data_IF_810615913862
#
_entry.id   IF_810615913862
#
_cell.length_a   1.000
_cell.length_b   1.000
_cell.length_c   1.000
_cell.angle_alpha   90.00
_cell.angle_beta   90.00
_cell.angle_gamma   90.00
#
_symmetry.space_group_name_H-M   'P 1'
#
loop_
_entity.id
_entity.type
_entity.pdbx_description
1 polymer ?
#
# COMPACT_ATOMS: atom_id res chain seq x y z
N UNK A 1 -12.40 23.89 2.71
CA UNK A 1 -11.10 24.49 3.13
C UNK A 1 -10.95 23.03 2.06
N UNK A 2 -9.84 24.03 1.38
CA UNK A 2 -9.12 22.48 -0.17
C UNK A 2 -8.20 22.02 0.71
N UNK A 3 -7.89 20.58 0.42
CA UNK A 3 -6.97 20.26 0.73
C UNK A 3 -5.92 20.16 -0.66
N UNK A 4 -4.45 20.84 -0.12
CA UNK A 4 -3.78 20.53 -1.31
C UNK A 4 -3.30 19.18 -1.26
N UNK A 5 -3.42 18.42 -2.87
CA UNK A 5 -3.29 17.21 -3.17
C UNK A 5 -1.55 17.76 -3.24
N UNK A 6 -0.45 17.32 -2.72
CA UNK A 6 1.14 17.58 -3.16
C UNK A 6 1.27 16.48 -4.15
N UNK A 7 1.27 17.23 -5.68
CA UNK A 7 1.08 16.47 -6.80
C UNK A 7 2.70 16.03 -6.70
N UNK A 8 3.23 15.02 -7.25
CA UNK A 8 4.92 14.89 -7.55
C UNK A 8 5.22 15.78 -8.87
N UNK A 9 6.07 16.22 -8.98
CA UNK A 9 6.47 17.14 -10.02
C UNK A 9 6.43 15.65 -11.64
N UNK A 10 5.73 15.96 -12.15
CA UNK A 10 5.60 15.04 -13.78
C UNK A 10 5.64 16.07 -14.60
N UNK A 11 6.87 15.77 -15.73
CA UNK A 11 7.18 16.70 -16.67
C UNK A 11 6.52 15.72 -17.98
N UNK A 12 5.77 16.59 -18.83
CA UNK A 12 5.23 15.97 -20.17
C UNK A 12 6.38 16.77 -21.17
N UNK A 13 6.41 15.91 -22.02
CA UNK A 13 6.77 16.13 -23.25
C UNK A 13 5.74 15.91 -24.65
N UNK A 14 6.11 16.40 -25.56
CA UNK A 14 5.20 16.03 -26.54
C UNK A 14 5.93 16.55 -28.14
N UNK A 15 6.32 15.04 -29.04
CA UNK A 15 7.14 15.37 -29.77
C UNK A 15 6.20 15.65 -31.20
N UNK A 16 6.41 17.04 -31.87
CA UNK A 16 5.52 17.12 -32.88
C UNK A 16 6.14 16.66 -34.15
N UNK A 17 7.43 16.97 -34.20
CA UNK A 17 8.33 16.07 -35.70
C UNK A 17 9.59 15.46 -35.86
N UNK A 18 9.63 14.53 -36.25
CA UNK A 18 11.06 13.72 -35.90
C UNK A 18 11.81 13.47 -37.65
N UNK A 19 12.66 13.92 -37.45
CA UNK A 19 13.63 13.68 -38.31
C UNK A 19 15.05 13.02 -38.12
N UNK A 20 15.76 12.48 -38.90
CA UNK A 20 17.17 11.17 -39.23
C UNK A 20 18.15 11.50 -37.46
N UNK A 21 18.64 12.86 -37.56
CA UNK A 21 18.96 13.43 -35.98
C UNK A 21 18.42 14.74 -35.33
N UNK A 22 17.05 15.15 -35.26
CA UNK A 22 16.31 15.25 -34.95
C UNK A 22 14.76 14.98 -34.04
N UNK A 23 14.63 15.95 -33.10
CA UNK A 23 13.37 15.37 -32.14
C UNK A 23 13.03 16.84 -31.59
N UNK A 24 11.67 17.32 -32.17
CA UNK A 24 11.33 18.97 -31.73
C UNK A 24 9.80 18.47 -31.30
N UNK A 25 9.33 19.49 -30.06
CA UNK A 25 8.00 19.29 -30.30
C UNK A 25 8.16 20.69 -28.25
N UNK A 26 7.41 19.97 -27.72
CA UNK A 26 6.97 20.64 -26.68
C UNK A 26 7.74 20.07 -25.00
N UNK A 27 7.99 20.68 -24.15
CA UNK A 27 8.48 20.07 -22.84
C UNK A 27 7.69 21.06 -22.24
N UNK A 28 7.26 20.39 -21.09
CA UNK A 28 6.46 20.96 -19.83
C UNK A 28 6.61 20.54 -18.82
N UNK A 29 7.46 21.85 -18.18
CA UNK A 29 7.90 21.24 -16.85
C UNK A 29 6.51 21.13 -15.75
N UNK A 30 6.20 20.36 -14.86
CA UNK A 30 5.33 20.96 -13.83
C UNK A 30 5.64 22.06 -12.60
N UNK A 31 6.63 22.58 -12.55
CA UNK A 31 6.70 23.59 -10.96
C UNK A 31 7.22 24.73 -12.31
N UNK A 32 7.12 24.70 -13.12
CA UNK A 32 6.73 25.95 -14.55
C UNK A 32 8.35 26.57 -14.65
N UNK A 33 9.58 26.20 -14.29
CA UNK A 33 10.48 26.32 -14.15
C UNK A 33 10.94 26.51 -15.77
N UNK A 34 12.10 27.19 -16.13
CA UNK A 34 12.73 27.09 -17.45
C UNK A 34 13.48 26.04 -17.66
N UNK A 35 13.23 25.44 -18.40
CA UNK A 35 14.43 24.60 -19.20
C UNK A 35 15.47 24.94 -19.43
N UNK A 36 16.59 25.07 -18.55
CA UNK A 36 17.97 25.19 -18.96
C UNK A 36 19.04 24.20 -19.87
N UNK A 37 19.41 24.31 -20.66
CA UNK A 37 19.98 23.37 -21.53
C UNK A 37 21.16 22.39 -20.93
N UNK A 38 21.62 22.50 -19.64
CA UNK A 38 22.55 21.32 -19.12
C UNK A 38 21.82 20.46 -18.46
N UNK A 39 20.25 20.47 -18.52
CA UNK A 39 19.39 19.68 -16.77
C UNK A 39 19.10 18.47 -17.96
N UNK A 40 18.94 17.78 -19.68
CA UNK A 40 18.73 16.85 -19.70
C UNK A 40 19.95 15.63 -20.16
N UNK A 41 19.11 14.59 -19.65
CA UNK A 41 19.85 13.46 -20.56
C UNK A 41 18.37 12.42 -21.37
N UNK A 42 19.17 12.07 -22.26
CA UNK A 42 18.51 11.04 -23.00
C UNK A 42 18.99 9.86 -22.74
N UNK A 43 18.22 8.78 -22.87
CA UNK A 43 18.61 7.48 -22.78
C UNK A 43 17.98 6.85 -23.74
N UNK A 44 18.36 5.65 -24.93
CA UNK A 44 18.16 5.04 -25.57
C UNK A 44 18.21 3.63 -25.75
N UNK A 45 17.51 2.64 -25.27
CA UNK A 45 17.48 1.39 -25.18
C UNK A 45 19.02 1.24 -23.33
N UNK A 46 18.66 2.33 -22.47
CA UNK A 46 19.62 2.31 -21.63
C UNK A 46 21.19 2.81 -21.68
N UNK A 47 21.62 3.61 -22.85
CA UNK A 47 22.57 3.91 -23.08
C UNK A 47 22.31 5.24 -23.21
N UNK A 48 23.13 6.03 -22.73
CA UNK A 48 23.21 7.51 -22.42
C UNK A 48 23.52 7.90 -23.71
N UNK A 49 23.02 8.74 -24.55
CA UNK A 49 22.96 9.55 -25.80
C UNK A 49 23.16 11.35 -25.71
N UNK A 50 24.63 11.64 -26.38
CA UNK A 50 24.68 12.92 -26.43
C UNK A 50 23.28 13.66 -27.42
N UNK A 51 23.18 14.48 -26.84
CA UNK A 51 21.77 15.66 -27.57
C UNK A 51 22.26 16.60 -27.00
N UNK A 52 22.31 17.96 -28.12
CA UNK A 52 22.26 19.31 -28.17
C UNK A 52 21.16 19.92 -27.59
N UNK A 53 20.61 19.89 -26.87
CA UNK A 53 19.12 20.90 -26.76
C UNK A 53 18.94 21.95 -27.17
N UNK A 54 18.04 22.69 -27.77
CA UNK A 54 17.67 23.89 -27.81
C UNK A 54 16.55 24.39 -27.76
N UNK A 55 15.91 25.35 -26.78
CA UNK A 55 15.25 25.84 -26.56
C UNK A 55 14.65 27.24 -27.01
N UNK A 56 13.42 27.31 -27.65
CA UNK A 56 12.63 28.41 -28.43
C UNK A 56 11.82 29.30 -28.00
N UNK A 57 11.14 30.39 -27.60
CA UNK A 57 10.28 31.07 -26.84
C UNK A 57 9.78 30.79 -28.70
N UNK A 58 8.20 30.74 -28.67
CA UNK A 58 7.54 30.52 -29.65
C UNK A 58 6.14 32.05 -29.81
N UNK A 59 6.61 33.12 -30.22
CA UNK A 59 5.86 34.45 -30.10
C UNK A 59 4.72 34.42 -30.71
N UNK A 60 4.13 33.37 -31.28
CA UNK A 60 3.11 33.25 -31.79
C UNK A 60 2.17 32.12 -31.02
N UNK A 61 2.49 31.83 -29.60
CA UNK A 61 2.23 31.51 -28.61
C UNK A 61 1.96 32.24 -27.10
N UNK A 62 2.04 33.70 -27.27
CA UNK A 62 2.06 34.86 -26.78
C UNK A 62 1.09 34.67 -25.48
N UNK A 63 -0.21 34.20 -25.98
CA UNK A 63 -1.63 33.66 -25.54
C UNK A 63 -1.67 32.93 -24.60
N UNK A 64 -0.74 31.99 -24.96
CA UNK A 64 -0.44 30.90 -23.38
C UNK A 64 0.78 31.10 -22.65
N UNK A 65 0.86 32.45 -22.42
CA UNK A 65 2.59 32.61 -21.54
C UNK A 65 2.17 32.16 -19.65
N UNK A 66 1.11 31.64 -19.50
CA UNK A 66 1.14 31.27 -18.38
C UNK A 66 0.84 29.78 -18.24
N UNK A 67 1.27 29.33 -19.48
CA UNK A 67 1.17 27.97 -19.76
C UNK A 67 2.59 27.30 -19.55
N UNK A 68 3.69 28.11 -19.52
CA UNK A 68 5.24 27.94 -19.41
C UNK A 68 5.41 26.66 -20.54
N UNK A 69 5.22 26.76 -21.99
CA UNK A 69 5.40 25.74 -22.74
C UNK A 69 6.37 26.49 -23.44
N UNK A 70 7.74 25.39 -23.35
CA UNK A 70 8.79 25.70 -23.94
C UNK A 70 9.24 24.59 -25.38
N UNK A 71 9.44 25.39 -26.55
CA UNK A 71 9.19 24.89 -27.96
C UNK A 71 10.64 23.75 -27.60
N UNK A 72 11.39 23.04 -27.20
CA UNK A 72 12.18 22.19 -27.23
C UNK A 72 12.53 21.63 -28.69
N UNK A 73 13.79 21.33 -29.19
CA UNK A 73 14.66 20.51 -30.27
C UNK A 73 15.38 19.72 -29.21
N UNK A 74 15.71 18.52 -29.59
CA UNK A 74 16.61 17.58 -29.42
C UNK A 74 17.45 17.24 -30.52
N UNK A 75 18.96 17.32 -30.08
CA UNK A 75 19.58 17.35 -31.79
C UNK A 75 20.45 15.97 -31.19
N UNK A 76 20.50 14.98 -32.08
CA UNK A 76 21.68 13.78 -31.87
C UNK A 76 22.76 13.64 -32.71
N UNK A 77 23.80 13.79 -32.27
CA UNK A 77 24.88 13.43 -32.75
C UNK A 77 25.02 12.00 -33.90
N UNK A 78 24.38 11.22 -33.36
CA UNK A 78 24.07 9.74 -34.27
C UNK A 78 22.52 9.87 -35.48
N UNK A 79 21.82 9.04 -35.93
CA UNK A 79 21.07 8.84 -36.18
C UNK A 79 20.04 7.94 -35.37
N UNK A 80 18.64 8.66 -35.82
CA UNK A 80 17.74 8.00 -34.46
C UNK A 80 16.59 7.39 -35.79
N UNK A 81 16.38 6.08 -35.30
CA UNK A 81 14.78 5.63 -35.90
C UNK A 81 13.71 5.51 -34.98
N UNK A 82 12.84 5.07 -35.62
CA UNK A 82 11.07 5.24 -35.10
C UNK A 82 11.34 4.07 -33.87
N UNK A 83 12.08 3.19 -33.88
CA UNK A 83 12.39 1.59 -32.88
C UNK A 83 13.06 2.51 -31.74
N UNK A 84 13.78 3.38 -31.81
CA UNK A 84 14.84 3.84 -30.87
C UNK A 84 13.81 4.93 -30.18
N UNK A 85 12.84 5.77 -30.63
CA UNK A 85 11.47 6.68 -29.60
C UNK A 85 10.78 5.51 -28.78
N UNK A 86 10.43 4.11 -29.13
CA UNK A 86 9.94 3.69 -28.30
C UNK A 86 10.80 2.85 -27.05
N UNK A 87 11.75 2.70 -27.08
CA UNK A 87 12.66 2.70 -26.05
C UNK A 87 13.80 3.89 -25.69
N UNK A 88 13.32 5.61 -25.78
CA UNK A 88 13.57 6.64 -25.39
C UNK A 88 13.46 7.06 -24.07
N UNK A 89 14.10 7.54 -23.10
CA UNK A 89 13.96 7.88 -22.00
C UNK A 89 14.42 9.28 -21.95
N UNK A 90 13.60 10.58 -21.51
CA UNK A 90 14.82 11.68 -21.62
C UNK A 90 14.31 12.04 -20.28
N UNK A 91 15.35 12.51 -19.44
CA UNK A 91 15.46 12.85 -18.17
C UNK A 91 15.39 14.67 -17.84
N UNK A 92 14.62 15.25 -17.15
CA UNK A 92 15.60 16.69 -16.48
C UNK A 92 15.87 16.79 -15.38
N UNK A 93 17.21 17.30 -14.73
CA UNK A 93 17.89 17.28 -13.71
C UNK A 93 17.06 18.30 -13.33
N UNK A 94 16.17 18.79 -11.89
CA UNK A 94 15.82 19.81 -11.26
C UNK A 94 16.16 19.45 -9.71
N UNK A 95 16.31 20.54 -8.62
CA UNK A 95 16.30 20.23 -7.47
C UNK A 95 17.01 19.34 -7.00
N UNK A 96 18.35 18.55 -7.79
CA UNK A 96 19.42 17.46 -7.60
C UNK A 96 18.92 16.30 -7.60
N UNK A 97 17.53 16.03 -8.35
CA UNK A 97 17.10 14.75 -8.76
C UNK A 97 17.00 14.95 -10.23
N UNK A 98 17.26 13.62 -11.34
CA UNK A 98 16.20 13.55 -12.18
C UNK A 98 14.67 13.07 -12.29
N UNK A 99 14.07 14.25 -13.16
CA UNK A 99 12.80 13.79 -13.51
C UNK A 99 12.26 12.96 -14.58
N UNK A 100 11.40 12.09 -14.91
CA UNK A 100 11.54 11.47 -16.45
C UNK A 100 10.13 12.43 -17.07
N UNK A 101 11.15 12.61 -18.01
CA UNK A 101 10.11 13.07 -19.07
C UNK A 101 9.16 12.07 -19.92
N UNK A 102 7.79 12.07 -19.55
CA UNK A 102 6.81 10.80 -20.37
C UNK A 102 6.83 11.87 -22.10
N UNK A 103 7.00 11.18 -22.66
CA UNK A 103 7.17 11.99 -24.28
C UNK A 103 5.46 11.07 -24.70
N UNK A 104 5.17 12.34 -25.80
CA UNK A 104 3.74 11.76 -26.34
C UNK A 104 4.28 11.92 -28.23
N UNK A 105 3.78 11.07 -28.53
CA UNK A 105 4.05 11.88 -30.33
C UNK A 105 3.01 11.92 -31.14
N UNK A 106 2.61 13.28 -31.18
CA UNK A 106 1.68 14.10 -31.67
C UNK A 106 1.43 13.98 -33.20
N UNK A 107 0.20 13.33 -33.75
CA UNK A 107 -0.18 13.04 -34.67
C UNK A 107 -0.76 14.30 -35.06
N UNK A 108 -0.20 15.80 -35.61
CA UNK A 108 -0.74 16.10 -36.57
C UNK A 108 -0.38 16.39 -38.04
N UNK A 109 -1.21 16.58 -38.86
CA UNK A 109 -1.34 16.63 -39.99
C UNK A 109 -0.87 18.01 -40.47
N UNK A 110 0.59 18.05 -41.29
CA UNK A 110 1.34 18.86 -41.50
C UNK A 110 0.90 18.95 -42.75
N UNK A 111 0.60 20.00 -43.08
CA UNK A 111 0.91 20.12 -44.85
C UNK A 111 1.98 20.51 -45.06
N UNK A 112 2.89 19.99 -45.55
CA UNK A 112 4.76 20.05 -45.77
C UNK A 112 4.75 20.74 -47.09
N UNK A 113 5.25 21.98 -46.45
CA UNK A 113 6.35 22.63 -47.69
C UNK A 113 7.70 22.31 -47.24
N UNK A 114 8.17 21.18 -48.24
CA UNK A 114 9.53 21.04 -48.39
C UNK A 114 10.79 20.71 -47.14
N UNK A 115 10.90 19.38 -47.12
CA UNK A 115 12.16 18.75 -46.81
C UNK A 115 12.35 18.53 -45.03
N UNK A 116 11.87 16.92 -44.80
CA UNK A 116 12.23 15.80 -44.19
C UNK A 116 11.91 14.83 -44.64
N UNK A 117 12.71 13.91 -44.84
CA UNK A 117 12.72 12.72 -45.37
C UNK A 117 12.71 11.17 -44.69
N UNK A 118 11.86 11.68 -43.15
CA UNK A 118 11.62 10.35 -42.55
C UNK A 118 9.80 10.50 -42.44
N UNK A 119 9.23 11.73 -43.05
CA UNK A 119 7.48 11.47 -42.58
C UNK A 119 7.06 10.73 -43.94
N UNK A 120 7.29 10.04 -44.57
CA UNK A 120 6.83 9.63 -46.15
C UNK A 120 7.43 7.93 -45.99
N UNK A 121 7.28 7.19 -45.06
CA UNK A 121 7.21 5.48 -44.92
C UNK A 121 6.45 5.48 -44.31
N UNK A 122 4.68 6.29 -43.57
CA UNK A 122 3.77 5.74 -42.84
C UNK A 122 2.50 6.41 -44.00
N UNK A 123 3.00 6.29 -44.93
CA UNK A 123 1.63 6.31 -45.82
C UNK A 123 1.67 5.03 -46.93
N UNK A 124 1.80 3.68 -46.55
CA UNK A 124 0.59 2.94 -47.40
C UNK A 124 1.02 1.24 -46.35
N UNK A 125 -0.66 1.01 -46.19
CA UNK A 125 -1.33 0.04 -46.09
C UNK A 125 -1.36 -0.58 -43.95
N UNK A 126 -2.55 0.66 -43.47
CA UNK A 126 -3.76 -0.24 -43.49
C UNK A 126 -4.56 0.10 -43.87
N UNK A 127 -5.70 -0.33 -44.07
CA UNK A 127 -7.22 0.54 -44.80
C UNK A 127 -8.22 0.10 -43.88
N UNK A 128 -9.02 1.70 -43.82
CA UNK A 128 -9.82 1.64 -43.20
C UNK A 128 -11.29 1.04 -43.50
N UNK A 129 -11.70 0.24 -42.21
CA UNK A 129 -13.03 0.35 -42.18
C UNK A 129 -13.84 1.68 -41.44
N UNK A 130 -14.54 2.44 -42.05
CA UNK A 130 -14.99 3.41 -41.65
C UNK A 130 -16.61 2.45 -41.22
N UNK A 131 -16.35 2.82 -39.29
CA UNK A 131 -17.38 2.98 -38.98
C UNK A 131 -17.47 4.01 -37.74
N UNK A 132 -18.78 4.34 -37.50
CA UNK A 132 -19.30 6.17 -37.24
C UNK A 132 -18.42 6.12 -35.79
N UNK A 133 -17.76 7.28 -35.48
CA UNK A 133 -16.94 7.53 -33.88
C UNK A 133 -17.92 7.29 -33.12
N UNK A 134 -18.20 6.70 -32.02
CA UNK A 134 -18.56 6.56 -30.94
C UNK A 134 -18.57 8.06 -30.15
N UNK A 135 -18.64 8.86 -29.13
CA UNK A 135 -18.50 9.79 -28.64
C UNK A 135 -18.07 9.34 -27.44
N UNK A 136 -16.69 9.70 -27.19
CA UNK A 136 -15.52 10.16 -26.19
C UNK A 136 -15.38 9.13 -25.23
N UNK A 137 -16.34 8.16 -24.76
CA UNK A 137 -16.35 7.53 -23.53
C UNK A 137 -15.86 5.92 -23.84
N UNK A 138 -15.85 5.59 -25.30
CA UNK A 138 -15.50 4.07 -25.80
C UNK A 138 -13.98 4.36 -25.77
N UNK A 139 -13.37 5.10 -26.55
CA UNK A 139 -11.96 5.74 -26.70
C UNK A 139 -10.57 5.74 -25.28
N UNK A 140 -11.72 5.94 -24.26
CA UNK A 140 -11.41 6.53 -23.22
C UNK A 140 -11.37 4.80 -22.82
N UNK A 141 -11.85 3.95 -23.31
CA UNK A 141 -12.16 2.51 -22.36
C UNK A 141 -10.49 1.73 -23.37
N UNK A 142 -10.43 1.90 -24.74
CA UNK A 142 -9.80 0.86 -25.58
C UNK A 142 -8.18 1.40 -24.77
N UNK A 143 -7.71 2.47 -24.85
CA UNK A 143 -6.55 2.98 -24.46
C UNK A 143 -6.12 2.46 -23.15
N UNK A 144 -7.30 2.40 -22.04
CA UNK A 144 -6.91 2.01 -20.77
C UNK A 144 -7.10 0.06 -21.21
N UNK A 145 -7.08 -0.45 -21.82
CA UNK A 145 -7.08 -2.18 -22.64
C UNK A 145 -5.20 -1.85 -23.10
N UNK A 146 -4.96 -1.42 -24.03
CA UNK A 146 -3.19 -1.58 -24.43
C UNK A 146 -2.00 -1.22 -23.56
N UNK A 147 -2.43 0.25 -22.68
CA UNK A 147 -1.32 0.19 -21.27
C UNK A 147 -1.67 -0.55 -20.30
N UNK A 148 -2.02 -1.73 -19.87
CA UNK A 148 -2.53 -2.23 -18.88
C UNK A 148 -1.71 -3.69 -19.31
N UNK A 149 -0.27 -3.93 -19.18
CA UNK A 149 0.12 -5.47 -19.36
C UNK A 149 -0.40 -5.64 -17.85
N UNK A 150 -1.80 -6.64 -18.04
CA UNK A 150 -2.44 -7.73 -17.06
C UNK A 150 -1.09 -8.83 -16.42
N UNK A 151 0.20 -8.60 -17.14
CA UNK A 151 1.51 -9.48 -17.13
C UNK A 151 1.56 -8.94 -15.23
N UNK A 152 1.88 -9.94 -14.57
CA UNK A 152 2.18 -9.78 -12.90
C UNK A 152 3.53 -9.09 -12.81
N UNK A 153 3.78 -8.31 -12.21
CA UNK A 153 5.19 -7.46 -11.60
C UNK A 153 5.92 -8.15 -10.94
N UNK A 154 7.15 -8.63 -11.62
CA UNK A 154 8.24 -9.33 -11.56
C UNK A 154 8.50 -9.42 -9.57
N UNK A 155 8.65 -10.26 -9.41
CA UNK A 155 9.21 -10.94 -7.70
C UNK A 155 10.92 -10.00 -7.84
N UNK A 156 10.97 -9.45 -6.57
CA UNK A 156 11.74 -8.56 -5.97
C UNK A 156 11.71 -6.96 -6.45
N UNK A 157 10.53 -6.59 -6.59
CA UNK A 157 10.18 -5.25 -7.47
C UNK A 157 9.40 -4.48 -6.09
N UNK A 158 10.17 -3.47 -5.79
CA UNK A 158 9.82 -2.61 -4.64
C UNK A 158 8.84 -1.27 -5.10
N UNK A 159 8.23 -0.98 -4.19
CA UNK A 159 7.45 0.23 -4.38
C UNK A 159 7.93 1.25 -4.58
N UNK A 160 7.96 2.79 -4.93
CA UNK A 160 8.90 3.74 -5.17
C UNK A 160 9.40 4.47 -3.56
N UNK A 161 8.09 3.84 -2.62
CA UNK A 161 8.97 4.45 -1.10
C UNK A 161 9.53 3.35 -0.09
N UNK A 162 9.80 2.09 -1.14
CA UNK A 162 10.77 1.03 -0.89
C UNK A 162 9.52 0.23 0.50
N UNK A 163 8.52 0.60 1.13
CA UNK A 163 7.54 0.03 1.96
C UNK A 163 7.06 -1.49 1.55
N UNK A 164 6.73 -1.52 0.43
CA UNK A 164 6.31 -3.18 -0.18
C UNK A 164 7.26 -3.43 -1.02
N UNK A 165 6.77 -4.83 -1.23
CA UNK A 165 8.16 -5.85 -2.01
C UNK A 165 7.48 -6.57 -2.60
N UNK A 166 7.45 -6.87 -4.25
CA UNK A 166 6.24 -8.17 -4.32
C UNK A 166 7.50 -9.77 -4.16
N UNK A 167 6.78 -10.04 -4.00
CA UNK A 167 7.33 -11.74 -3.31
C UNK A 167 6.86 -13.10 -4.40
N UNK A 168 7.15 -14.20 -4.29
CA UNK A 168 6.90 -15.28 -5.07
C UNK A 168 5.26 -15.56 -4.96
N UNK A 169 4.78 -16.09 -6.02
CA UNK A 169 3.61 -16.32 -6.24
C UNK A 169 2.12 -14.86 -5.69
N UNK A 170 2.54 -14.14 -5.94
CA UNK A 170 2.05 -12.71 -6.31
C UNK A 170 1.52 -12.61 -4.90
N UNK A 171 2.39 -12.63 -3.81
CA UNK A 171 2.80 -12.35 -2.44
C UNK A 171 3.13 -11.10 -2.48
N UNK A 172 2.47 -9.78 -1.60
CA UNK A 172 3.31 -8.49 -1.47
C UNK A 172 3.75 -8.70 -0.02
N UNK A 173 4.64 -7.93 0.49
CA UNK A 173 5.47 -7.63 2.03
C UNK A 173 5.47 -6.43 2.08
N UNK A 174 5.56 -6.44 3.53
CA UNK A 174 6.52 -5.11 4.06
C UNK A 174 7.69 -4.95 3.77
N UNK A 175 8.85 -4.00 3.68
CA UNK A 175 9.81 -4.13 3.55
C UNK A 175 10.86 -3.09 4.68
N UNK A 176 10.77 -1.76 3.66
CA UNK A 176 11.20 -0.97 4.28
C UNK A 176 10.40 -0.18 4.85
N UNK A 177 10.49 1.27 4.64
CA UNK A 177 9.60 2.19 5.39
C UNK A 177 10.12 2.60 7.33
N UNK A 178 8.98 3.04 7.51
CA UNK A 178 9.25 3.66 8.77
C UNK A 178 9.37 1.82 10.05
N UNK A 179 8.86 0.84 9.71
CA UNK A 179 9.01 -0.33 10.12
C UNK A 179 9.66 -1.13 9.73
N UNK A 180 10.87 -0.91 9.04
CA UNK A 180 11.97 -1.33 8.59
C UNK A 180 11.68 -2.74 8.38
N UNK A 181 10.63 -3.93 8.02
CA UNK A 181 10.66 -5.19 8.55
C UNK A 181 11.85 -5.97 8.12
N UNK A 182 12.93 -5.10 7.33
CA UNK A 182 13.68 -6.15 6.49
C UNK A 182 15.11 -6.64 7.92
N UNK A 183 15.33 -5.71 8.65
CA UNK A 183 16.21 -5.07 9.78
C UNK A 183 16.25 -6.54 10.42
N UNK A 184 14.74 -6.62 10.87
CA UNK A 184 14.49 -7.63 12.29
C UNK A 184 15.05 -8.56 12.14
N UNK A 185 14.60 -9.32 11.12
CA UNK A 185 15.30 -10.57 10.68
C UNK A 185 16.60 -11.29 10.50
N UNK A 186 17.71 -9.94 10.50
CA UNK A 186 18.98 -10.21 10.43
C UNK A 186 19.77 -9.74 11.51
N UNK A 187 18.72 -9.43 12.66
CA UNK A 187 19.44 -8.64 14.13
C UNK A 187 18.94 -9.86 15.13
N UNK A 188 20.32 -9.95 16.14
CA UNK A 188 19.84 -10.95 17.00
C UNK A 188 19.10 -10.10 18.04
N UNK A 189 18.09 -10.34 19.13
CA UNK A 189 17.59 -9.77 20.12
C UNK A 189 18.35 -9.21 21.01
N UNK A 190 18.60 -7.71 21.33
CA UNK A 190 18.87 -7.54 22.22
C UNK A 190 18.47 -7.82 23.93
N UNK A 191 19.14 -8.22 24.14
CA UNK A 191 18.67 -8.80 25.86
C UNK A 191 17.94 -7.53 26.78
N UNK A 192 18.42 -6.47 26.94
CA UNK A 192 17.79 -5.38 27.12
C UNK A 192 16.89 -5.10 26.89
N UNK A 193 16.16 -5.10 25.61
CA UNK A 193 15.00 -4.87 24.99
C UNK A 193 13.82 -5.91 25.32
N UNK A 194 14.07 -7.36 25.33
CA UNK A 194 13.58 -8.49 26.24
C UNK A 194 13.03 -8.14 27.43
N UNK A 195 13.79 -8.25 27.45
CA UNK A 195 13.83 -7.52 29.55
C UNK A 195 13.00 -6.67 29.97
N UNK A 196 13.05 -5.66 29.03
CA UNK A 196 11.73 -4.17 29.07
C UNK A 196 10.59 -4.77 28.69
N UNK A 197 10.38 -5.57 27.39
CA UNK A 197 9.15 -6.07 27.17
C UNK A 197 8.39 -7.02 28.46
N UNK A 198 9.41 -8.21 29.14
CA UNK A 198 8.86 -8.94 29.77
C UNK A 198 8.73 -8.07 31.46
N UNK A 199 9.31 -6.78 31.96
CA UNK A 199 8.73 -6.19 32.52
C UNK A 199 7.37 -4.94 32.81
N UNK A 200 7.48 -4.76 31.64
CA UNK A 200 5.97 -4.26 31.14
C UNK A 200 5.35 -5.00 31.12
N UNK A 201 5.03 -5.99 30.85
CA UNK A 201 4.05 -7.04 30.47
C UNK A 201 3.99 -7.31 32.39
N UNK A 202 4.80 -7.81 32.90
CA UNK A 202 4.32 -8.45 34.34
C UNK A 202 3.99 -7.01 35.33
N UNK A 203 4.64 -5.81 34.34
CA UNK A 203 3.80 -4.50 35.48
C UNK A 203 2.51 -3.96 35.26
N UNK A 204 1.76 -4.25 33.84
CA UNK A 204 0.04 -4.42 33.37
C UNK A 204 -0.42 -5.08 34.26
N UNK A 205 -0.11 -6.57 33.74
CA UNK A 205 -0.48 -7.85 34.61
C UNK A 205 -1.05 -7.51 35.81
N UNK A 206 0.24 -7.27 36.98
CA UNK A 206 0.29 -7.00 38.37
C UNK A 206 -0.86 -5.43 38.28
N UNK A 207 -0.93 -4.84 38.06
CA UNK A 207 -1.68 -3.54 37.65
C UNK A 207 -3.10 -4.00 37.93
N UNK A 208 -3.36 -4.86 36.59
CA UNK A 208 -4.98 -5.00 36.42
C UNK A 208 -5.41 -6.21 37.09
N UNK A 209 -4.33 -7.09 37.40
CA UNK A 209 -4.84 -8.00 38.54
C UNK A 209 -5.35 -7.18 39.64
N UNK A 210 -4.72 -6.33 40.38
CA UNK A 210 -5.56 -5.60 41.39
C UNK A 210 -6.20 -5.04 41.36
N UNK A 211 -6.62 -4.88 40.25
CA UNK A 211 -7.86 -3.92 39.61
C UNK A 211 -9.06 -5.26 39.36
N UNK A 212 -8.92 -6.44 39.71
CA UNK A 212 -9.64 -7.66 38.89
C UNK A 212 -9.76 -7.62 38.03
N UNK A 213 -8.93 -7.25 37.00
CA UNK A 213 -8.94 -7.16 35.59
C UNK A 213 -8.35 -8.55 34.54
N UNK A 214 -8.98 -8.97 34.09
CA UNK A 214 -8.70 -10.09 33.44
C UNK A 214 -7.37 -9.31 32.34
N UNK A 215 -6.44 -9.76 32.22
CA UNK A 215 -5.10 -9.17 30.99
C UNK A 215 -4.73 -10.11 30.20
N UNK A 216 -4.87 -9.90 28.51
CA UNK A 216 -3.79 -10.37 27.76
C UNK A 216 -2.76 -9.76 27.24
N UNK A 217 -1.71 -10.17 26.88
CA UNK A 217 -0.45 -9.78 26.41
C UNK A 217 -0.95 -10.45 24.71
N UNK A 218 -1.18 -9.77 23.66
CA UNK A 218 -1.40 -10.54 22.49
C UNK A 218 -0.40 -10.04 21.54
N UNK A 219 -0.22 -11.07 20.23
CA UNK A 219 1.64 -11.24 19.97
C UNK A 219 1.06 -11.88 18.90
N UNK A 220 1.14 -10.61 17.88
CA UNK A 220 0.66 -11.36 16.21
C UNK A 220 2.01 -11.36 15.59
N UNK A 221 2.27 -12.56 14.85
CA UNK A 221 3.62 -12.59 13.73
C UNK A 221 3.50 -11.80 13.00
N UNK A 222 4.88 -11.23 12.17
CA UNK A 222 4.00 -10.89 11.13
C UNK A 222 4.16 -11.69 9.42
N UNK A 223 4.02 -11.21 8.54
CA UNK A 223 3.38 -11.73 7.09
C UNK A 223 4.58 -12.73 6.96
N UNK A 224 5.73 -12.20 6.90
CA UNK A 224 7.21 -12.91 6.58
C UNK A 224 7.46 -14.19 7.23
N UNK A 225 7.17 -14.12 8.57
CA UNK A 225 7.68 -14.83 9.64
C UNK A 225 6.45 -16.25 9.58
N UNK A 226 5.27 -16.06 9.03
CA UNK A 226 4.30 -17.30 8.28
C UNK A 226 4.38 -17.62 6.93
N UNK A 227 4.87 -16.91 6.38
CA UNK A 227 4.71 -17.15 4.79
C UNK A 227 6.17 -16.90 4.28
N UNK A 228 7.11 -17.27 4.67
CA UNK A 228 8.74 -17.30 4.60
C UNK A 228 9.06 -17.96 2.85
N UNK A 229 8.50 -18.84 2.57
CA UNK A 229 8.73 -19.44 1.23
C UNK A 229 7.69 -18.40 0.39
N UNK A 230 7.14 -17.66 0.44
CA UNK A 230 6.58 -16.35 -0.60
C UNK A 230 7.54 -15.18 -0.67
N UNK A 231 8.48 -15.11 0.07
CA UNK A 231 9.00 -13.58 0.76
C UNK A 231 10.43 -13.80 -0.29
N UNK A 232 10.65 -12.47 -1.04
CA UNK A 232 11.93 -12.41 -1.91
C UNK A 232 12.91 -13.17 -1.63
N UNK A 233 14.00 -13.25 -0.28
CA UNK A 233 14.82 -13.81 0.21
C UNK A 233 14.63 -14.93 1.31
N UNK A 234 15.76 -15.41 1.46
CA UNK A 234 15.82 -16.68 3.06
C UNK A 234 16.13 -15.52 4.10
N UNK A 235 14.72 -15.73 4.80
CA UNK A 235 15.11 -15.26 6.17
C UNK A 235 14.82 -16.43 7.11
N UNK A 236 15.88 -15.91 8.69
CA UNK A 236 15.41 -16.71 9.60
C UNK A 236 14.03 -16.47 10.54
N UNK A 237 12.77 -17.11 10.64
CA UNK A 237 12.06 -17.20 11.12
C UNK A 237 11.43 -17.46 12.25
N UNK A 238 10.87 -16.90 13.38
CA UNK A 238 9.91 -15.66 13.21
C UNK A 238 11.30 -15.04 13.32
N UNK A 239 11.16 -13.81 13.92
CA UNK A 239 12.76 -13.21 14.30
C UNK A 239 13.14 -13.57 15.73
N UNK A 240 14.55 -13.48 16.18
CA UNK A 240 14.79 -13.20 17.52
C UNK A 240 14.34 -12.71 18.73
N UNK A 241 14.06 -11.59 18.30
CA UNK A 241 13.23 -11.58 19.79
C UNK A 241 11.66 -11.36 19.70
N UNK A 242 10.79 -11.61 18.54
CA UNK A 242 9.88 -12.31 18.78
C UNK A 242 9.66 -13.98 19.31
N UNK A 243 10.75 -14.96 18.94
CA UNK A 243 10.86 -15.90 19.77
C UNK A 243 11.19 -15.43 21.57
N UNK A 244 11.93 -14.79 21.65
CA UNK A 244 11.85 -14.13 23.32
C UNK A 244 10.88 -13.76 24.14
N UNK A 245 10.15 -12.35 23.33
CA UNK A 245 9.17 -11.96 23.85
C UNK A 245 7.82 -12.80 24.09
N UNK A 246 7.41 -14.19 23.16
CA UNK A 246 6.60 -15.09 22.62
C UNK A 246 6.71 -15.83 24.12
N UNK A 247 7.74 -16.48 24.08
CA UNK A 247 8.57 -17.09 25.64
C UNK A 247 7.58 -16.97 26.89
N UNK A 248 6.87 -15.41 27.08
CA UNK A 248 6.70 -14.92 27.98
C UNK A 248 5.02 -15.76 28.74
N UNK A 249 5.09 -16.09 29.88
CA UNK A 249 3.84 -17.23 29.89
C UNK A 249 2.30 -16.24 30.18
N UNK A 250 2.07 -14.85 30.24
CA UNK A 250 1.29 -14.13 29.62
C UNK A 250 0.97 -13.98 28.55
N UNK A 251 1.78 -14.16 27.60
CA UNK A 251 1.77 -14.28 26.05
C UNK A 251 1.10 -14.60 25.16
N UNK A 252 -0.23 -14.29 24.79
CA UNK A 252 -0.91 -14.95 23.65
C UNK A 252 0.00 -15.15 22.76
N UNK A 253 0.80 -15.72 22.23
CA UNK A 253 1.39 -16.35 20.56
C UNK A 253 0.27 -16.91 20.16
N UNK A 254 0.07 -15.92 18.82
CA UNK A 254 -0.71 -16.53 17.58
C UNK A 254 -0.05 -17.40 16.86
N UNK A 255 1.25 -17.51 16.55
CA UNK A 255 2.02 -18.09 15.58
C UNK A 255 1.40 -19.20 15.19
N UNK A 256 1.11 -20.22 16.36
CA UNK A 256 1.08 -21.40 16.37
C UNK A 256 -0.74 -21.76 15.71
N UNK A 257 -1.72 -20.83 15.78
CA UNK A 257 -3.05 -21.07 15.38
C UNK A 257 -3.52 -20.54 13.86
N UNK A 258 -2.27 -19.53 13.72
CA UNK A 258 -2.47 -19.21 12.22
C UNK A 258 -1.11 -19.76 11.46
N UNK A 259 -0.05 -20.45 12.20
CA UNK A 259 0.14 -21.87 10.99
C UNK A 259 -0.38 -22.65 10.51
N UNK A 260 -1.29 -22.80 11.65
CA UNK A 260 -2.77 -24.41 11.04
C UNK A 260 -3.27 -23.87 9.45
N UNK A 261 -3.25 -21.98 9.37
CA UNK A 261 -3.65 -21.98 7.64
C UNK A 261 -3.34 -20.91 7.69
N UNK A 262 -1.86 -20.75 7.29
CA UNK A 262 -0.67 -20.02 7.10
C UNK A 262 -0.80 -19.44 5.03
N UNK A 263 -1.29 -20.35 3.92
CA UNK A 263 -1.53 -19.86 3.51
C UNK A 263 -2.99 -19.41 2.88
N UNK A 264 -3.59 -18.57 4.10
CA UNK A 264 -4.80 -18.28 4.23
C UNK A 264 -5.12 -17.79 5.28
N UNK A 265 -3.94 -16.87 5.80
CA UNK A 265 -4.45 -16.12 7.27
C UNK A 265 -4.06 -14.68 6.76
N UNK A 266 -3.23 -14.48 5.80
CA UNK A 266 -3.03 -12.80 5.59
C UNK A 266 -3.93 -12.88 3.51
N UNK A 267 -4.01 -11.55 3.90
CA UNK A 267 -4.26 -11.35 2.58
C UNK A 267 -2.59 -11.67 1.46
N UNK A 268 -2.70 -11.50 0.01
CA UNK A 268 -2.16 -11.79 -0.66
C UNK A 268 -1.49 -10.22 -0.75
N UNK A 269 -2.15 -9.41 -1.06
CA UNK A 269 -1.88 -7.77 -1.88
C UNK A 269 -2.24 -6.94 -0.39
N UNK A 270 -2.15 -6.99 0.81
CA UNK A 270 -2.10 -6.44 1.92
C UNK A 270 -0.91 -7.00 3.36
N UNK A 271 -1.05 -5.91 3.92
CA UNK A 271 0.06 -6.42 5.36
C UNK A 271 -0.51 -6.78 6.31
N UNK A 272 -1.65 -6.88 6.48
CA UNK A 272 -3.21 -7.29 7.22
C UNK A 272 -3.36 -8.99 7.13
N UNK A 273 -3.76 -9.66 8.21
CA UNK A 273 -4.43 -10.74 8.27
C UNK A 273 -5.56 -10.49 7.76
N UNK A 274 -6.11 -11.93 7.28
CA UNK A 274 -7.07 -11.57 6.45
C UNK A 274 -8.67 -12.00 7.11
N UNK A 275 -9.76 -12.13 6.80
CA UNK A 275 -11.05 -12.74 7.64
C UNK A 275 -10.28 -13.77 8.39
N UNK A 276 -9.96 -15.01 7.98
CA UNK A 276 -9.84 -16.47 8.40
C UNK A 276 -8.78 -15.92 9.28
N UNK A 277 -7.87 -14.91 9.07
CA UNK A 277 -6.43 -14.51 10.13
C UNK A 277 -7.20 -14.10 11.72
N UNK A 278 -7.92 -13.32 11.41
CA UNK A 278 -8.87 -12.64 12.39
C UNK A 278 -9.53 -13.25 13.44
N UNK A 279 -10.56 -14.41 12.35
CA UNK A 279 -10.59 -15.91 13.46
C UNK A 279 -9.97 -16.52 14.40
N UNK A 280 -9.01 -16.83 13.80
CA UNK A 280 -7.67 -17.52 13.96
C UNK A 280 -7.63 -16.89 15.57
N UNK A 281 -7.14 -15.63 15.82
CA UNK A 281 -6.40 -14.87 16.31
C UNK A 281 -7.33 -14.65 17.37
N UNK A 282 -8.94 -14.42 16.75
CA UNK A 282 -9.71 -14.13 18.36
C UNK A 282 -9.70 -15.49 18.54
N UNK A 283 -10.23 -16.90 18.12
CA UNK A 283 -10.41 -17.85 18.79
C UNK A 283 -8.96 -18.39 19.91
N UNK A 284 -8.02 -17.80 19.47
CA UNK A 284 -6.66 -17.67 20.89
C UNK A 284 -6.97 -17.42 21.86
N UNK A 285 -7.23 -15.84 21.72
CA UNK A 285 -7.77 -14.85 22.54
C UNK A 285 -9.06 -15.67 23.34
N UNK A 286 -10.04 -16.53 22.65
CA UNK A 286 -11.21 -17.10 23.25
C UNK A 286 -10.64 -18.27 23.83
N UNK A 287 -9.56 -19.04 23.82
CA UNK A 287 -8.96 -19.94 24.71
C UNK A 287 -8.37 -19.84 25.64
N UNK A 288 -7.58 -18.11 25.81
CA UNK A 288 -7.05 -17.75 26.32
C UNK A 288 -7.62 -17.25 27.97
N UNK A 289 -8.82 -17.07 27.31
CA UNK A 289 -9.75 -16.55 28.60
C UNK A 289 -10.92 -17.45 28.99
N UNK A 290 -10.70 -18.97 28.69
CA UNK A 290 -11.22 -20.12 28.88
C UNK A 290 -12.59 -19.65 28.59
N UNK A 291 -12.63 -19.40 27.19
CA UNK A 291 -13.77 -19.25 26.85
C UNK A 291 -14.31 -19.90 25.12
N UNK A 292 -15.31 -20.43 25.25
CA UNK A 292 -15.77 -21.42 24.16
C UNK A 292 -15.26 -21.11 22.60
N UNK A 293 -14.49 -21.58 21.97
CA UNK A 293 -13.82 -21.11 20.91
C UNK A 293 -15.13 -21.31 19.17
N UNK A 294 -14.73 -20.35 18.64
CA UNK A 294 -15.85 -20.47 17.27
C UNK A 294 -15.94 -21.67 16.85
N UNK A 295 -16.27 -22.67 16.24
CA UNK A 295 -16.22 -23.58 15.51
C UNK A 295 -16.96 -23.31 13.91
N UNK A 296 -16.50 -24.26 13.45
CA UNK A 296 -17.19 -24.66 11.71
C UNK A 296 -16.94 -23.29 10.93
N UNK A 297 -16.22 -22.05 10.42
CA UNK A 297 -16.61 -20.87 9.64
C UNK A 297 -16.94 -21.44 8.22
N UNK A 298 -17.76 -20.65 7.45
CA UNK A 298 -18.06 -20.73 6.06
C UNK A 298 -17.65 -19.84 5.53
N UNK A 299 -16.49 -20.23 4.93
CA UNK A 299 -15.47 -18.90 4.10
C UNK A 299 -16.82 -18.70 2.56
N UNK A 300 -17.09 -17.47 2.15
CA UNK A 300 -17.67 -16.91 0.94
C UNK A 300 -16.86 -15.94 0.33
N UNK A 301 -16.19 -16.01 -0.77
CA UNK A 301 -15.72 -14.96 -1.76
C UNK A 301 -16.72 -13.76 -1.92
N UNK A 302 -16.22 -12.39 -1.81
CA UNK A 302 -17.30 -11.50 -1.97
C UNK A 302 -16.76 -10.86 -3.16
N UNK A 303 -16.01 -9.41 -2.98
CA UNK A 303 -15.69 -8.34 -3.45
C UNK A 303 -13.21 -8.36 -3.67
N UNK A 304 -13.60 -8.38 -4.89
CA UNK A 304 -12.34 -7.86 -5.34
C UNK A 304 -11.74 -7.03 -4.03
N UNK A 305 -10.47 -6.80 -4.14
CA UNK A 305 -9.72 -5.92 -3.14
C UNK A 305 -8.63 -5.56 -3.65
N UNK A 306 -8.21 -4.11 -3.27
CA UNK A 306 -6.48 -4.09 -3.62
C UNK A 306 -6.01 -3.54 -2.26
N UNK A 307 -5.14 -3.93 -1.37
CA UNK A 307 -4.65 -4.11 0.02
C UNK A 307 -3.81 -2.80 -0.31
N UNK A 308 -3.27 -2.18 1.02
CA UNK A 308 -2.25 -1.29 1.53
C UNK A 308 -1.23 -1.71 0.79
N UNK A 309 -0.68 -2.67 0.51
CA UNK A 309 0.81 -2.86 -0.24
C UNK A 309 0.71 -2.94 -1.83
N UNK A 310 -0.63 -3.06 -2.16
CA UNK A 310 -0.85 -2.89 -3.52
C UNK A 310 -1.14 -1.21 -3.66
N UNK A 311 -1.19 -0.39 -3.06
CA UNK A 311 -1.82 0.69 -3.58
C UNK A 311 -0.53 1.24 -3.17
N UNK A 312 0.70 0.63 -2.42
CA UNK A 312 2.03 1.14 -2.58
C UNK A 312 2.73 0.99 -3.66
N UNK A 313 2.49 0.02 -4.37
CA UNK A 313 3.35 -0.25 -6.11
C UNK A 313 2.05 -0.02 -6.87
N UNK A 314 1.24 0.29 -6.73
CA UNK A 314 0.23 1.45 -7.93
C UNK A 314 -0.76 1.82 -7.10
N UNK A 315 -0.33 2.92 -6.65
CA UNK A 315 -1.24 4.64 -6.34
C UNK A 315 -2.29 4.18 -6.95
N UNK A 316 -3.40 3.98 -6.69
CA UNK A 316 -4.90 4.44 -7.12
C UNK A 316 -5.53 2.91 -7.33
N UNK A 317 -4.86 1.88 -7.28
CA UNK A 317 -5.47 0.97 -7.94
C UNK A 317 -6.21 0.69 -7.21
N UNK A 318 -7.36 0.97 -5.52
CA UNK A 318 -8.38 0.39 -5.35
C UNK A 318 -9.63 1.47 -6.25
N UNK A 319 -8.80 1.85 -7.15
CA UNK A 319 -10.23 3.20 -7.58
C UNK A 319 -10.60 2.27 -8.96
N UNK A 320 -9.78 1.40 -9.56
CA UNK A 320 -9.79 0.14 -10.71
C UNK A 320 -10.26 -0.78 -10.75
N UNK A 321 -10.89 -1.43 -9.02
CA UNK A 321 -11.76 -2.87 -8.88
C UNK A 321 -12.63 -2.95 -9.70
N UNK A 322 -13.59 -2.29 -10.28
CA UNK A 322 -14.65 -2.54 -10.57
C UNK A 322 -14.33 -2.78 -12.24
N UNK A 323 -13.16 -3.03 -12.52
CA UNK A 323 -12.79 -3.34 -13.92
C UNK A 323 -11.37 -4.32 -13.92
N UNK A 324 -11.18 -5.15 -13.04
CA UNK A 324 -10.16 -6.14 -12.68
C UNK A 324 -9.10 -6.53 -13.81
N UNK A 325 -9.92 -6.97 -14.92
CA UNK A 325 -9.19 -7.09 -15.97
C UNK A 325 -8.37 -6.40 -16.61
N UNK A 326 -8.15 -5.02 -16.03
CA UNK A 326 -7.22 -3.64 -16.25
C UNK A 326 -6.07 -3.80 -15.36
N UNK A 327 -6.09 -4.64 -14.47
CA UNK A 327 -5.03 -4.58 -13.36
C UNK A 327 -4.49 -5.75 -13.01
N UNK A 328 -2.94 -5.77 -13.07
CA UNK A 328 -1.80 -6.90 -12.79
C UNK A 328 -2.27 -7.80 -11.81
N UNK A 329 -1.97 -9.01 -11.74
CA UNK A 329 -3.39 -9.89 -11.08
C UNK A 329 -2.25 -10.24 -9.72
N UNK A 330 -1.48 -9.46 -10.03
CA UNK A 330 -0.44 -9.79 -7.85
C UNK A 330 -1.02 -8.38 -7.47
N UNK A 331 -1.71 -7.32 -8.04
CA UNK A 331 -2.57 -6.21 -7.36
C UNK A 331 -3.68 -6.04 -6.54
N UNK A 332 -4.36 -7.41 -6.83
CA UNK A 332 -5.54 -7.58 -6.51
C UNK A 332 -5.96 -9.28 -5.87
N UNK A 333 -6.94 -9.29 -4.92
CA UNK A 333 -7.54 -10.26 -4.55
C UNK A 333 -8.60 -10.60 -4.48
N UNK A 334 -9.35 -11.29 -4.00
CA UNK A 334 -10.95 -11.77 -3.99
C UNK A 334 -11.30 -11.84 -2.22
N UNK A 335 -11.36 -10.47 -1.11
CA UNK A 335 -12.29 -10.90 -0.03
C UNK A 335 -13.20 -12.03 0.74
N UNK A 336 -12.54 -12.55 1.35
CA UNK A 336 -13.41 -13.56 1.95
C UNK A 336 -14.16 -13.36 3.04
N UNK A 337 -15.10 -13.66 3.10
CA UNK A 337 -16.24 -13.24 4.48
C UNK A 337 -16.66 -14.60 4.88
N UNK A 338 -17.49 -14.36 6.49
CA UNK A 338 -17.54 -16.06 7.02
C UNK A 338 -19.00 -15.57 6.71
N UNK A 339 -19.94 -16.61 6.93
CA UNK A 339 -21.50 -16.22 5.91
C UNK A 339 -22.35 -16.72 7.73
N UNK A 340 -21.76 -17.34 8.17
CA UNK A 340 -22.22 -18.19 9.35
C UNK A 340 -22.31 -17.40 10.42
N UNK A 341 -22.04 -16.18 10.17
CA UNK A 341 -21.92 -14.96 12.21
C UNK A 341 -23.28 -14.64 12.74
N UNK A 342 -22.95 -14.55 13.92
CA UNK A 342 -24.42 -14.17 15.18
C UNK A 342 -25.29 -13.35 14.04
N UNK A 343 -26.50 -13.10 14.33
CA UNK A 343 -27.54 -12.30 13.98
C UNK A 343 -27.45 -11.14 14.70
N UNK A 344 -26.37 -10.62 15.80
CA UNK A 344 -26.23 -9.65 16.76
C UNK A 344 -25.45 -8.57 15.34
N UNK A 345 -26.43 -7.20 16.48
CA UNK A 345 -26.06 -5.93 15.40
C UNK A 345 -25.62 -5.16 16.63
N UNK A 346 -24.22 -5.04 16.76
CA UNK A 346 -23.25 -4.14 17.65
C UNK A 346 -23.48 -3.09 16.84
N UNK A 347 -23.80 -2.11 18.42
CA UNK A 347 -23.89 -0.15 17.77
C UNK A 347 -22.86 0.23 18.35
N UNK A 348 -22.39 1.31 17.56
CA UNK A 348 -21.30 2.19 18.21
C UNK A 348 -21.78 3.55 18.65
N UNK A 349 -21.73 3.30 19.90
CA UNK A 349 -22.24 4.80 21.05
C UNK A 349 -21.24 6.07 21.27
N UNK A 350 -20.01 5.53 20.80
CA UNK A 350 -19.33 6.69 21.17
C UNK A 350 -17.41 6.48 20.13
N UNK A 351 -17.07 7.45 19.49
CA UNK A 351 -16.26 7.37 18.80
C UNK A 351 -15.66 8.97 18.96
N UNK A 352 -13.80 8.67 18.90
CA UNK A 352 -13.10 9.56 19.16
C UNK A 352 -12.02 9.67 17.91
N UNK A 353 -11.94 10.75 17.49
CA UNK A 353 -10.97 11.01 16.44
C UNK A 353 -9.76 12.73 17.07
N UNK A 354 -8.25 12.39 16.91
CA UNK A 354 -7.48 13.11 17.93
C UNK A 354 -7.46 14.25 16.58
N UNK A 355 -7.33 15.98 17.14
CA UNK A 355 -6.75 16.56 16.60
C UNK A 355 -5.97 16.32 15.60
N UNK A 356 -6.09 16.89 14.38
CA UNK A 356 -5.00 16.51 13.04
C UNK A 356 -5.37 15.04 12.93
N UNK A 357 -5.90 14.30 12.68
CA UNK A 357 -6.28 13.14 12.32
C UNK A 357 -5.54 11.85 12.45
N UNK A 358 -4.43 12.19 13.16
CA UNK A 358 -3.47 10.77 13.70
C UNK A 358 -4.06 9.13 13.90
N UNK A 359 -3.58 8.71 14.03
CA UNK A 359 -4.22 6.93 14.46
C UNK A 359 -4.32 7.09 16.06
N UNK A 360 -2.98 7.36 16.60
CA UNK A 360 -3.04 7.30 17.85
C UNK A 360 -3.76 8.30 18.62
N UNK A 361 -4.74 7.39 19.79
CA UNK A 361 -5.59 8.11 20.69
C UNK A 361 -7.00 8.32 19.83
N UNK A 362 -6.98 7.30 18.54
CA UNK A 362 -8.29 7.33 18.12
C UNK A 362 -8.97 6.55 18.64
N UNK A 363 -10.40 6.25 19.27
CA UNK A 363 -11.34 5.77 20.05
C UNK A 363 -12.57 5.43 19.32
N UNK A 364 -13.03 3.90 19.67
CA UNK A 364 -14.63 3.63 19.13
C UNK A 364 -15.09 2.39 20.73
N UNK A 365 -16.55 2.84 20.75
CA UNK A 365 -16.80 2.05 21.51
C UNK A 365 -18.28 1.81 21.17
N UNK A 366 -18.68 0.03 21.41
CA UNK A 366 -19.47 -0.82 20.65
C UNK A 366 -20.13 -1.30 22.06
N UNK A 367 -21.70 -1.52 21.85
CA UNK A 367 -22.62 -2.13 22.88
C UNK A 367 -23.63 -2.99 22.19
N UNK A 368 -23.78 -4.53 22.50
CA UNK A 368 -24.17 -5.41 21.88
C UNK A 368 -24.95 -6.32 22.67
N UNK A 369 -26.22 -5.83 22.85
CA UNK A 369 -26.85 -6.26 24.34
C UNK A 369 -27.63 -8.26 23.82
N UNK A 370 -27.29 -8.64 22.65
CA UNK A 370 -27.46 -9.61 22.12
C UNK A 370 -26.60 -10.36 22.46
N UNK A 371 -25.05 -10.01 22.47
CA UNK A 371 -24.11 -10.49 22.48
C UNK A 371 -23.86 -11.68 23.46
N UNK A 372 -23.08 -13.00 23.07
CA UNK A 372 -22.36 -14.39 23.40
C UNK A 372 -22.33 -14.08 24.98
N UNK A 373 -21.08 -13.20 24.94
CA UNK A 373 -20.34 -13.17 26.19
C UNK A 373 -20.68 -11.63 26.42
N UNK A 374 -21.49 -11.75 28.04
CA UNK A 374 -22.22 -10.49 28.82
C UNK A 374 -20.43 -10.22 29.61
N UNK A 375 -19.57 -9.54 29.22
CA UNK A 375 -18.18 -8.92 29.45
C UNK A 375 -18.13 -7.60 28.81
N UNK A 376 -17.69 -6.47 29.71
CA UNK A 376 -16.91 -5.65 29.04
C UNK A 376 -15.77 -5.73 28.49
N UNK A 377 -14.96 -5.53 27.27
CA UNK A 377 -13.48 -5.53 26.91
C UNK A 377 -12.63 -4.14 26.25
N UNK A 378 -11.63 -3.80 26.92
CA UNK A 378 -11.16 -2.67 26.32
C UNK A 378 -9.51 -3.21 25.98
N UNK A 379 -9.55 -2.51 24.79
CA UNK A 379 -8.60 -2.69 23.79
C UNK A 379 -7.43 -2.18 23.56
N UNK A 380 -6.07 -2.12 23.88
CA UNK A 380 -4.89 -0.89 23.15
C UNK A 380 -4.17 -1.56 21.95
N UNK A 381 -4.25 -1.32 21.10
CA UNK A 381 -3.97 -1.81 19.61
C UNK A 381 -3.42 -1.07 18.79
N UNK A 382 -2.86 -1.48 17.86
CA UNK A 382 -3.26 -1.19 16.28
C UNK A 382 -4.40 -1.29 15.02
N UNK A 383 -3.57 -1.27 13.86
CA UNK A 383 -4.46 -1.57 12.96
C UNK A 383 -5.34 -2.79 12.16
N UNK A 384 -4.19 -3.89 13.86
CA UNK A 384 -5.39 -4.96 13.28
C UNK A 384 -6.76 -5.23 13.69
N UNK A 385 -6.61 -4.47 15.09
CA UNK A 385 -7.97 -4.15 15.33
C UNK A 385 -8.75 -3.18 14.72
N UNK A 386 -8.30 -2.44 14.21
CA UNK A 386 -8.99 -1.20 13.56
C UNK A 386 -10.44 -0.57 14.16
N UNK A 387 -11.59 0.04 13.47
CA UNK A 387 -12.62 0.73 13.90
C UNK A 387 -13.93 -0.19 13.61
N UNK A 388 -13.19 -1.72 13.23
CA UNK A 388 -14.25 -3.08 13.07
C UNK A 388 -15.64 -2.56 12.02
N UNK A 389 -15.07 -2.01 11.17
CA UNK A 389 -16.27 -1.96 10.19
C UNK A 389 -15.99 -3.40 9.06
N UNK A 390 -14.81 -4.24 9.21
CA UNK A 390 -14.75 -5.56 8.58
C UNK A 390 -14.33 -6.33 9.54
N UNK A 391 -14.87 -7.68 8.71
CA UNK A 391 -13.81 -9.14 9.22
C UNK A 391 -12.93 -9.45 9.98
N UNK A 392 -11.79 -9.12 8.80
CA UNK A 392 -10.72 -8.67 8.84
C UNK A 392 -10.40 -7.94 10.28
N UNK A 393 -11.27 -6.83 10.87
CA UNK A 393 -10.15 -6.09 12.00
C UNK A 393 -11.17 -6.78 13.00
N UNK A 394 -9.73 -7.19 14.01
CA UNK A 394 -10.31 -7.63 15.40
C UNK A 394 -11.23 -7.27 15.91
N UNK A 395 -11.44 -5.67 15.89
CA UNK A 395 -12.65 -5.18 16.58
C UNK A 395 -14.07 -5.38 15.92
N UNK A 396 -14.10 -6.05 14.97
CA UNK A 396 -15.27 -6.68 14.52
C UNK A 396 -15.66 -7.75 14.91
N UNK A 397 -15.08 -8.54 15.21
CA UNK A 397 -15.34 -9.68 16.54
C UNK A 397 -15.59 -9.54 17.59
N UNK A 398 -14.95 -8.62 18.56
CA UNK A 398 -14.87 -8.46 19.70
C UNK A 398 -16.32 -7.95 20.03
N UNK A 399 -16.83 -6.94 18.83
CA UNK A 399 -18.23 -6.15 18.94
C UNK A 399 -19.20 -6.81 18.71
N UNK A 400 -19.25 -8.32 17.90
CA UNK A 400 -20.05 -9.33 17.63
C UNK A 400 -20.47 -10.17 18.92
N UNK A 401 -19.33 -10.05 19.39
CA UNK A 401 -19.37 -11.39 20.81
C UNK A 401 -19.37 -11.33 22.09
N UNK A 402 -18.92 -9.92 22.41
CA UNK A 402 -18.77 -9.09 23.63
C UNK A 402 -19.91 -8.08 23.97
N UNK A 403 -21.04 -7.78 24.73
CA UNK A 403 -21.89 -7.33 25.22
C UNK A 403 -21.10 -5.37 24.95
N UNK A 404 -19.85 -5.17 25.45
CA UNK A 404 -19.47 -4.06 25.55
C UNK A 404 -18.08 -3.84 25.17
N UNK A 405 -17.76 -3.45 24.20
CA UNK A 405 -16.33 -3.32 23.32
C UNK A 405 -15.32 -2.17 23.35
N UNK A 406 -14.47 -1.76 23.80
CA UNK A 406 -13.90 -0.23 23.45
C UNK A 406 -12.17 -0.39 22.98
N UNK A 407 -12.27 -0.30 21.72
CA UNK A 407 -10.80 -0.06 21.00
C UNK A 407 -10.37 1.35 21.10
N UNK A 408 -9.00 1.67 21.35
CA UNK A 408 -8.03 2.58 21.64
C UNK A 408 -7.04 2.09 20.81
N UNK A 409 -6.49 3.15 19.77
CA UNK A 409 -5.40 2.85 18.73
C UNK A 409 -4.08 3.38 19.85
N UNK A 410 -3.68 2.59 20.04
CA UNK A 410 -1.97 2.92 20.69
C UNK A 410 -1.62 1.82 21.55
N UNK A 411 -0.22 1.86 21.59
CA UNK A 411 1.18 0.69 22.23
C UNK A 411 0.48 0.55 23.72
N UNK A 412 0.23 1.53 24.59
CA UNK A 412 0.26 1.89 25.63
C UNK A 412 -1.18 1.83 26.43
N UNK A 413 -0.76 1.00 27.39
CA UNK A 413 -2.41 0.66 28.77
C UNK A 413 -2.48 1.84 29.34
N UNK A 414 -3.62 2.87 29.15
CA UNK A 414 -3.95 3.98 29.84
C UNK A 414 -4.69 3.13 31.54
N UNK A 415 -3.97 3.15 32.42
CA UNK A 415 -4.75 2.85 33.94
C UNK A 415 -5.57 3.45 34.19
N UNK A 416 -5.43 4.77 33.72
CA UNK A 416 -6.84 5.75 34.56
C UNK A 416 -8.44 5.69 33.53
N UNK A 417 -7.88 5.07 32.23
CA UNK A 417 -8.85 4.45 31.29
C UNK A 417 -9.49 3.19 32.21
N UNK A 418 -8.78 2.87 32.17
CA UNK A 418 -9.17 1.31 32.55
C UNK A 418 -10.26 1.35 33.90
N UNK A 419 -9.58 2.32 35.19
CA UNK A 419 -10.00 2.33 36.43
C UNK A 419 -11.80 2.86 35.73
N UNK A 420 -11.57 4.03 34.85
CA UNK A 420 -12.88 4.72 34.35
C UNK A 420 -13.90 3.56 33.47
N UNK A 421 -13.70 2.90 32.52
CA UNK A 421 -14.54 2.07 32.05
C UNK A 421 -14.49 0.84 32.37
N UNK A 422 -14.02 0.15 33.87
CA UNK A 422 -14.60 -1.03 34.82
C UNK A 422 -14.51 -1.81 33.62
N UNK A 423 -13.33 -2.36 32.42
CA UNK A 423 -13.35 -3.39 31.47
C UNK A 423 -13.77 -4.61 32.78
N UNK A 424 -13.98 -5.87 31.82
CA UNK A 424 -13.50 -7.28 32.50
C UNK A 424 -12.32 -7.65 32.40
N UNK A 425 -12.00 -7.27 30.82
CA UNK A 425 -11.23 -7.44 29.87
C UNK A 425 -10.12 -6.66 29.53
N UNK A 426 -9.08 -6.89 30.00
CA UNK A 426 -8.23 -5.85 28.82
C UNK A 426 -6.81 -6.45 27.96
N UNK A 427 -6.62 -6.05 26.69
CA UNK A 427 -5.98 -6.80 26.22
C UNK A 427 -4.96 -5.53 25.59
N UNK A 428 -3.43 -5.57 25.64
CA UNK A 428 -3.29 -4.91 25.18
C UNK A 428 -2.33 -5.74 23.87
N UNK A 429 -2.32 -4.94 22.92
CA UNK A 429 -1.87 -5.69 21.29
C UNK A 429 -0.77 -5.21 21.02
N UNK A 430 0.07 -6.01 20.24
CA UNK A 430 1.24 -5.60 19.55
C UNK A 430 1.49 -6.73 18.02
N UNK A 431 2.42 -6.29 17.49
CA UNK A 431 3.00 -6.71 16.10
C UNK A 431 4.14 -7.43 16.08
N UNK A 432 4.97 -8.22 16.03
CA UNK A 432 6.67 -8.89 15.89
C UNK A 432 7.00 -7.10 15.14
N UNK A 433 6.80 -6.18 13.75
CA UNK A 433 7.80 -5.37 13.44
C UNK A 433 7.31 -4.05 14.88
N UNK A 434 6.94 -4.39 15.79
CA UNK A 434 6.66 -3.03 17.05
C UNK A 434 7.59 -3.49 18.15
N UNK A 435 8.24 -4.78 17.77
CA UNK A 435 8.79 -5.23 19.14
C UNK A 435 10.07 -4.41 19.65
N UNK A 436 10.80 -4.22 18.50
CA UNK A 436 11.93 -3.10 18.78
C UNK A 436 11.99 -2.07 19.65
N UNK A 437 10.41 -1.42 19.52
CA UNK A 437 10.43 0.03 21.00
C UNK A 437 9.48 -0.71 21.56
N UNK A 438 9.90 -0.84 22.83
CA UNK A 438 9.06 -1.35 23.52
C UNK A 438 8.19 -0.10 24.59
N UNK A 439 7.05 -0.03 24.49
CA UNK A 439 6.25 0.78 25.39
C UNK A 439 6.43 1.02 26.30
N UNK A 440 5.83 2.58 27.02
CA UNK A 440 5.89 3.04 28.46
C UNK A 440 5.13 1.53 28.96
N UNK A 441 5.43 2.06 30.76
CA UNK A 441 4.44 1.61 31.33
C UNK A 441 2.85 2.09 31.93
#
# INVERSE_FOLDING_TARGET
MGTNIVKRPQALGIIDRVSDKTLSGWLMPYDLTPIIKKNIRVFIRGKENKVKLTCHERVDLNKFKDDNQFGCMLKFDTEITLDDLQHMSVFYYFAQQFIEITLHVSLFEAKVDKVSKIQNRLSLEFEFYRADIPRSEEIIAEINDELFRSDPIPVGTLSEDKVAVVGHQNYLFLSGGSNNVDEMYSTEASSQVVEQWHKVIDSRRQALELLGVNYLQLLIPEKQTLLPQYYTRDIKVPSDLYNKVSSHPVVVDTLNELKGYADKSFYKVDSHINTQGAWCVFNACLKALNLEPLENVKLHKANPIAGDLANKLYPGVSALLDNVSQIPSNLFEYKCHISNLPESKPTVVQQSVPEGGGHIGRTITWINPQAQFKKKVLVFGNSFFDFGSQQEHMSWWFAHYFSEFQFVWTPDVDLELVKKVQPDIVIAQTIERFLPICPDC
#
